data_IF_041490644882
#
_entry.id   IF_041490644882
#
_cell.length_a   1.000
_cell.length_b   1.000
_cell.length_c   1.000
_cell.angle_alpha   90.00
_cell.angle_beta   90.00
_cell.angle_gamma   90.00
#
_symmetry.space_group_name_H-M   'P 1'
#
loop_
_entity.id
_entity.type
_entity.pdbx_description
1 polymer ?
#
# COMPACT_ATOMS: atom_id res chain seq x y z
N UNK A 1 4.79 -19.91 6.87
CA UNK A 1 5.57 -19.12 5.26
C UNK A 1 5.14 -17.89 5.89
N UNK A 2 6.30 -17.04 6.08
CA UNK A 2 5.92 -15.39 6.12
C UNK A 2 5.62 -14.62 5.03
N UNK A 3 4.19 -14.43 4.97
CA UNK A 3 3.93 -13.78 3.96
C UNK A 3 4.58 -12.45 3.55
N UNK A 4 4.72 -12.50 2.42
CA UNK A 4 5.87 -11.66 1.69
C UNK A 4 5.00 -9.91 1.88
N UNK A 5 5.82 -8.89 2.68
CA UNK A 5 5.43 -7.71 3.18
C UNK A 5 4.25 -7.43 1.86
N UNK A 6 5.36 -7.11 0.38
CA UNK A 6 3.83 -6.72 -0.33
C UNK A 6 2.23 -7.84 -0.79
N UNK A 7 2.58 -8.74 0.06
CA UNK A 7 1.57 -9.32 -0.79
C UNK A 7 0.20 -9.13 1.10
N UNK A 8 1.11 -9.17 1.82
CA UNK A 8 0.61 -9.06 2.91
C UNK A 8 -0.53 -7.23 2.91
N UNK A 9 0.08 -6.53 2.08
CA UNK A 9 -0.20 -5.26 1.90
C UNK A 9 -1.59 -5.28 0.76
N UNK A 10 -1.00 -5.93 -0.60
CA UNK A 10 -2.22 -6.33 -1.26
C UNK A 10 -3.50 -6.90 -0.57
N UNK A 11 -3.08 -8.18 0.30
CA UNK A 11 -4.46 -8.43 0.86
C UNK A 11 -4.76 -7.05 2.17
N UNK A 12 -4.39 -6.71 3.02
CA UNK A 12 -4.93 -5.41 3.45
C UNK A 12 -5.79 -4.65 2.45
N UNK A 13 -5.11 -4.29 1.89
CA UNK A 13 -5.49 -3.06 -0.02
C UNK A 13 -7.26 -3.51 0.19
N UNK A 14 -7.55 -5.22 -0.43
CA UNK A 14 -8.28 -5.74 -0.71
C UNK A 14 -9.45 -5.65 0.07
N UNK A 15 -9.43 -5.52 0.87
CA UNK A 15 -10.23 -5.45 2.30
C UNK A 15 -10.74 -4.10 2.36
N UNK A 16 -9.94 -3.11 2.03
CA UNK A 16 -10.73 -1.30 1.96
C UNK A 16 -10.87 -0.90 0.51
N UNK A 17 -11.49 -2.17 -0.54
CA UNK A 17 -11.79 -1.54 -1.57
C UNK A 17 -11.04 -1.33 -2.36
N UNK A 18 -9.45 -1.24 -1.85
CA UNK A 18 -8.39 -1.26 -3.28
C UNK A 18 -7.87 -2.20 -3.78
N UNK A 19 -7.03 -1.90 -5.11
CA UNK A 19 -5.94 -3.27 -5.02
C UNK A 19 -4.97 -2.38 -5.60
N UNK A 20 -3.62 -3.09 -5.09
CA UNK A 20 -2.31 -2.83 -5.41
C UNK A 20 -2.32 -3.13 -6.72
N UNK A 21 -1.35 -2.29 -7.14
CA UNK A 21 -0.84 -2.18 -8.95
C UNK A 21 0.80 -2.95 -8.53
N UNK A 22 1.49 -1.51 -8.33
CA UNK A 22 3.21 -1.90 -8.42
C UNK A 22 3.54 -1.18 -7.22
N UNK A 23 4.33 -2.00 -6.54
CA UNK A 23 5.18 -0.81 -5.78
C UNK A 23 6.39 -1.00 -6.16
N UNK A 24 7.29 0.69 -6.45
CA UNK A 24 8.14 1.19 -7.11
C UNK A 24 9.52 1.31 -5.78
N UNK A 25 10.40 0.60 -5.95
CA UNK A 25 11.61 0.77 -4.75
C UNK A 25 12.26 2.25 -5.69
N UNK A 26 12.35 2.74 -4.33
CA UNK A 26 13.46 4.54 -4.67
C UNK A 26 14.32 4.46 -3.94
N UNK A 27 15.60 5.69 -4.04
CA UNK A 27 16.31 5.90 -2.80
C UNK A 27 16.20 6.27 -1.46
N UNK A 28 14.72 7.14 -1.84
CA UNK A 28 13.53 7.86 -0.36
C UNK A 28 12.89 6.87 -0.26
N UNK A 29 12.72 5.78 -0.10
CA UNK A 29 11.53 4.94 -0.13
C UNK A 29 10.88 4.20 -0.99
N UNK A 30 9.54 3.79 -0.92
CA UNK A 30 9.05 3.31 -1.56
C UNK A 30 7.78 4.21 -2.41
N UNK A 31 6.94 3.51 -3.71
CA UNK A 31 6.23 4.44 -4.21
C UNK A 31 5.03 3.49 -4.70
N UNK A 32 4.03 3.31 -3.77
CA UNK A 32 2.90 2.19 -3.97
C UNK A 32 1.77 2.95 -4.47
N UNK A 33 1.29 1.95 -5.95
CA UNK A 33 0.59 2.45 -6.98
C UNK A 33 -0.74 1.41 -6.99
N UNK A 34 -1.88 2.40 -6.20
CA UNK A 34 -3.19 1.56 -5.56
C UNK A 34 -4.48 1.67 -6.83
N UNK A 35 -5.52 1.22 -6.50
CA UNK A 35 -6.73 1.21 -7.43
C UNK A 35 -7.55 1.11 -6.55
N UNK A 36 -8.87 2.14 -6.65
CA UNK A 36 -9.91 2.37 -5.86
C UNK A 36 -10.83 1.28 -6.51
N UNK A 37 -11.73 0.42 -6.20
CA UNK A 37 -12.38 -0.29 -7.31
C UNK A 37 -13.55 -0.05 -7.38
N UNK A 38 -13.97 1.07 -6.80
CA UNK A 38 -15.78 1.60 -6.92
C UNK A 38 -15.21 2.58 -8.01
N UNK A 39 -14.61 3.41 -7.76
CA UNK A 39 -14.17 5.08 -8.62
C UNK A 39 -13.47 4.89 -9.62
N UNK A 40 -12.67 3.86 -10.04
CA UNK A 40 -11.09 3.26 -10.37
C UNK A 40 -10.10 4.61 -10.67
N UNK A 41 -9.89 4.82 -9.52
CA UNK A 41 -9.18 5.68 -8.81
C UNK A 41 -7.83 5.63 -9.07
N UNK A 42 -6.92 6.12 -9.45
CA UNK A 42 -5.23 5.43 -9.28
C UNK A 42 -4.56 6.23 -8.27
N UNK A 43 -4.25 5.70 -7.22
CA UNK A 43 -3.52 6.87 -6.22
C UNK A 43 -2.56 6.25 -5.79
N UNK A 44 -1.04 7.13 -5.52
CA UNK A 44 0.23 7.45 -5.53
C UNK A 44 0.87 7.35 -4.36
N UNK A 45 0.99 6.26 -3.20
CA UNK A 45 1.76 7.23 -1.72
C UNK A 45 2.87 6.32 -2.20
N UNK A 46 3.94 7.77 -1.20
CA UNK A 46 5.26 7.01 -0.91
C UNK A 46 5.49 6.60 0.34
N UNK A 47 5.99 5.93 0.60
CA UNK A 47 6.50 5.82 1.70
C UNK A 47 8.13 5.80 2.11
N UNK A 48 8.45 6.24 3.41
CA UNK A 48 9.44 6.25 3.29
C UNK A 48 10.51 5.47 4.04
N UNK A 49 9.45 3.83 4.71
CA UNK A 49 9.91 3.09 5.14
C UNK A 49 9.35 2.04 3.76
N UNK A 50 10.63 0.96 3.39
CA UNK A 50 10.67 -0.14 2.03
C UNK A 50 9.11 -0.95 2.74
N UNK A 51 8.14 -0.99 1.65
CA UNK A 51 7.72 -2.34 2.18
C UNK A 51 8.29 -3.84 2.41
N UNK A 52 9.37 -3.58 2.21
CA UNK A 52 10.13 -4.73 1.83
C UNK A 52 10.54 -5.08 3.56
N UNK A 53 10.88 -4.02 4.06
CA UNK A 53 11.22 -4.15 5.37
C UNK A 53 10.50 -4.04 6.58
N UNK A 54 8.96 -4.11 6.07
CA UNK A 54 8.08 -4.47 7.34
C UNK A 54 7.55 -5.95 7.23
N UNK A 55 7.95 -5.78 8.87
CA UNK A 55 7.36 -7.31 9.94
C UNK A 55 6.33 -6.89 10.42
N UNK A 56 5.57 -5.97 10.90
CA UNK A 56 4.86 -5.59 11.69
C UNK A 56 3.34 -5.76 10.79
N UNK A 57 2.14 -6.48 11.20
CA UNK A 57 0.49 -5.82 10.95
C UNK A 57 0.42 -4.50 11.10
N UNK A 58 0.50 -3.81 11.97
CA UNK A 58 0.02 -2.27 12.40
C UNK A 58 0.61 -1.51 11.42
N UNK A 59 2.25 -1.48 10.83
CA UNK A 59 2.60 -0.56 9.67
C UNK A 59 1.86 -1.16 8.59
N UNK A 60 1.64 -1.99 8.14
CA UNK A 60 1.01 -2.26 7.04
C UNK A 60 -0.74 -1.59 6.94
N UNK A 61 -0.89 -1.37 8.26
CA UNK A 61 -2.38 -0.69 8.36
C UNK A 61 -1.93 0.77 8.33
N UNK A 62 -0.99 1.65 8.91
CA UNK A 62 -0.63 2.65 8.75
C UNK A 62 -0.84 2.82 7.59
N UNK A 63 0.66 2.12 6.52
CA UNK A 63 0.19 2.59 4.71
C UNK A 63 -1.16 2.43 4.37
N UNK A 64 -2.17 2.02 4.59
CA UNK A 64 -3.27 1.10 4.26
C UNK A 64 -4.05 2.42 4.13
N UNK A 65 -3.89 3.28 5.37
CA UNK A 65 -4.62 4.25 6.07
C UNK A 65 -4.03 5.17 5.01
N UNK A 66 -3.00 5.65 4.72
CA UNK A 66 -2.25 6.31 3.90
C UNK A 66 -3.08 6.90 2.61
N UNK A 67 -3.02 5.36 1.97
CA UNK A 67 -3.59 5.18 0.25
C UNK A 67 -4.90 5.55 0.78
N UNK A 68 -6.04 4.91 1.88
CA UNK A 68 -7.35 5.71 2.01
C UNK A 68 -7.66 7.13 2.00
N UNK A 69 -6.30 7.55 2.95
CA UNK A 69 -6.56 9.62 2.85
C UNK A 69 -6.45 9.60 1.85
N UNK A 70 -5.29 9.51 0.73
CA UNK A 70 -5.21 10.35 -0.44
C UNK A 70 -6.07 9.94 -1.55
N UNK A 71 -6.87 8.88 -1.49
CA UNK A 71 -8.22 8.66 -2.28
C UNK A 71 -9.39 9.09 -1.94
N UNK A 72 -9.20 10.13 -0.80
CA UNK A 72 -10.47 10.92 -0.51
C UNK A 72 -10.00 12.65 -0.95
N UNK A 73 -8.88 12.90 -1.04
CA UNK A 73 -8.42 14.11 -1.30
C UNK A 73 -8.87 13.99 -2.88
#
# INVERSE_FOLDING_TARGET
MAKNPSVLLASELVKHGFVLLDVYHTREGDLIRAVEKITGKVVLVKSKTPVSSITGLNDIAALVNEVSKQAKQ
#
